data_IF_049770022855
#
_entry.id   IF_049770022855
#
_cell.length_a   1.000
_cell.length_b   1.000
_cell.length_c   1.000
_cell.angle_alpha   90.00
_cell.angle_beta   90.00
_cell.angle_gamma   90.00
#
_symmetry.space_group_name_H-M   'P 1'
#
loop_
_entity.id
_entity.type
_entity.pdbx_description
1 polymer ?
#
# COMPACT_ATOMS: atom_id res chain seq x y z
N UNK A 1 3.46 30.70 -38.73
CA UNK A 1 3.71 29.48 -37.92
C UNK A 1 3.15 30.05 -36.30
N UNK A 2 2.22 29.92 -35.72
CA UNK A 2 1.62 30.41 -34.90
C UNK A 2 2.06 30.60 -33.29
N UNK A 3 2.47 31.53 -32.68
CA UNK A 3 3.43 31.17 -31.80
C UNK A 3 2.29 30.82 -30.28
N UNK A 4 0.98 30.95 -30.51
CA UNK A 4 0.69 30.23 -29.28
C UNK A 4 0.67 29.28 -29.88
N UNK A 5 0.56 28.40 -30.93
CA UNK A 5 0.58 26.79 -31.17
C UNK A 5 1.84 26.24 -31.09
N UNK A 6 3.29 26.96 -31.35
CA UNK A 6 4.25 26.55 -30.62
C UNK A 6 4.26 26.59 -29.52
N UNK A 7 4.03 27.24 -28.24
CA UNK A 7 3.78 27.51 -27.21
C UNK A 7 3.80 26.44 -26.22
N UNK A 8 1.83 26.03 -26.92
CA UNK A 8 1.35 24.95 -26.37
C UNK A 8 1.66 23.80 -26.95
N UNK A 9 2.72 23.35 -27.62
CA UNK A 9 3.03 22.51 -28.23
C UNK A 9 4.24 22.05 -27.10
N UNK A 10 5.53 23.14 -26.95
CA UNK A 10 6.51 23.24 -25.83
C UNK A 10 5.76 23.03 -24.34
N UNK A 11 4.59 23.14 -24.43
CA UNK A 11 3.93 22.42 -22.91
C UNK A 11 3.29 21.34 -22.52
N UNK A 12 3.11 20.71 -23.58
CA UNK A 12 2.64 19.65 -23.83
C UNK A 12 4.28 18.46 -24.10
N UNK A 13 5.22 18.83 -24.81
CA UNK A 13 5.97 17.86 -24.57
C UNK A 13 7.05 17.97 -22.99
N UNK A 14 6.81 19.30 -22.25
CA UNK A 14 7.29 19.10 -20.96
C UNK A 14 6.06 18.35 -20.11
N UNK A 15 4.82 18.05 -20.11
CA UNK A 15 4.24 17.79 -19.06
C UNK A 15 4.26 16.02 -19.79
N UNK A 16 4.67 15.68 -20.80
CA UNK A 16 4.91 14.65 -21.53
C UNK A 16 6.45 14.14 -20.75
N UNK A 17 7.50 14.87 -20.47
CA UNK A 17 8.39 14.35 -19.66
C UNK A 17 8.38 14.22 -18.27
N UNK A 18 7.74 15.08 -18.08
CA UNK A 18 7.42 15.43 -16.47
C UNK A 18 6.41 13.85 -15.98
N UNK A 19 5.63 13.74 -16.64
CA UNK A 19 4.62 12.46 -16.23
C UNK A 19 5.20 11.39 -16.69
N UNK A 20 6.44 11.42 -17.69
CA UNK A 20 6.99 9.54 -18.00
C UNK A 20 8.15 9.53 -17.24
N UNK A 21 8.62 10.62 -16.56
CA UNK A 21 9.91 10.71 -15.52
C UNK A 21 8.89 10.24 -13.94
N UNK A 22 7.64 10.79 -13.67
CA UNK A 22 6.93 10.58 -13.16
C UNK A 22 6.54 8.93 -12.41
N UNK A 23 6.02 8.24 -14.05
CA UNK A 23 6.06 6.56 -14.34
C UNK A 23 7.48 6.08 -13.47
N UNK A 24 8.28 6.22 -14.29
CA UNK A 24 9.46 5.50 -13.84
C UNK A 24 10.21 5.64 -12.57
N UNK A 25 9.28 6.78 -11.38
CA UNK A 25 10.02 7.31 -9.97
C UNK A 25 8.26 5.87 -9.00
N UNK A 26 7.90 5.38 -9.85
CA UNK A 26 6.91 4.70 -8.94
C UNK A 26 7.22 2.88 -8.98
N UNK A 27 8.62 2.67 -8.85
CA UNK A 27 8.46 1.45 -8.68
C UNK A 27 8.04 0.60 -7.54
N UNK A 28 7.51 -0.17 -8.00
CA UNK A 28 6.95 -0.74 -6.60
C UNK A 28 7.83 -1.95 -5.99
N UNK A 29 8.40 -1.78 -4.73
CA UNK A 29 8.99 -2.73 -3.74
C UNK A 29 8.39 -3.50 -3.57
N UNK A 30 8.71 -5.43 -3.06
CA UNK A 30 8.71 -5.84 -2.03
C UNK A 30 9.32 -5.67 -0.84
N UNK A 31 8.96 -5.35 0.04
CA UNK A 31 9.52 -5.02 1.54
C UNK A 31 10.22 -6.03 2.09
N UNK A 32 9.50 -7.84 2.10
CA UNK A 32 10.31 -8.64 2.26
C UNK A 32 12.11 -8.91 1.58
N UNK A 33 11.63 -8.56 0.24
CA UNK A 33 12.87 -8.95 -0.39
C UNK A 33 13.76 -7.88 -0.59
N UNK A 34 13.67 -6.36 -0.69
CA UNK A 34 13.86 -5.07 -1.26
C UNK A 34 14.29 -4.45 0.37
N UNK A 35 14.06 -4.68 1.21
CA UNK A 35 13.87 -3.93 2.49
C UNK A 35 14.70 -4.80 3.28
N UNK A 36 15.16 -3.67 4.78
CA UNK A 36 15.80 -4.24 5.94
C UNK A 36 14.91 -3.40 6.83
N UNK A 37 14.89 -4.43 7.96
CA UNK A 37 14.40 -3.39 9.22
C UNK A 37 15.02 -3.24 10.11
N UNK A 38 14.87 -2.01 10.48
CA UNK A 38 15.94 -1.57 11.78
C UNK A 38 14.83 -1.21 13.04
N UNK A 39 14.92 -1.55 14.41
CA UNK A 39 14.09 -0.96 15.11
C UNK A 39 13.01 -0.55 14.66
N UNK A 40 12.48 -1.40 14.16
CA UNK A 40 10.41 -1.54 13.43
C UNK A 40 10.39 -0.54 12.24
N UNK A 41 11.47 0.53 11.63
CA UNK A 41 11.51 1.40 10.69
C UNK A 41 12.18 0.31 9.52
N UNK A 42 11.18 0.30 8.32
CA UNK A 42 11.57 0.03 7.00
C UNK A 42 12.73 0.88 6.26
N UNK A 43 13.66 -0.09 5.59
CA UNK A 43 14.87 1.05 5.08
C UNK A 43 15.01 -0.16 3.59
N UNK A 44 15.20 0.66 2.40
CA UNK A 44 15.51 -0.28 1.49
C UNK A 44 17.27 -0.75 1.85
N UNK A 45 17.43 -1.66 0.64
CA UNK A 45 19.02 -2.15 1.32
C UNK A 45 19.62 -1.04 0.28
N UNK A 46 20.81 -0.48 1.02
CA UNK A 46 21.77 0.09 0.66
C UNK A 46 21.50 1.98 0.84
N UNK A 47 19.99 2.09 1.34
CA UNK A 47 19.07 3.49 1.93
C UNK A 47 19.82 3.46 3.30
N UNK A 48 20.19 4.74 3.51
CA UNK A 48 19.97 5.30 5.12
C UNK A 48 18.90 6.28 5.77
N UNK A 49 17.78 6.80 4.55
CA UNK A 49 16.78 6.69 5.04
C UNK A 49 15.61 6.09 4.32
N UNK A 50 14.62 6.27 6.02
CA UNK A 50 13.16 5.01 6.21
C UNK A 50 11.93 5.12 4.35
N UNK A 51 12.07 3.90 4.26
CA UNK A 51 10.79 4.12 3.17
C UNK A 51 9.82 4.65 2.99
N UNK A 52 9.60 5.56 2.15
CA UNK A 52 8.54 5.97 1.70
C UNK A 52 7.71 5.57 -0.26
N UNK A 53 6.53 4.85 0.62
CA UNK A 53 6.17 4.39 -1.26
C UNK A 53 5.28 3.24 -1.00
N UNK A 54 5.04 2.55 -1.86
CA UNK A 54 4.01 1.41 -2.37
C UNK A 54 4.94 0.18 -1.76
N UNK A 55 4.27 -0.80 -1.02
CA UNK A 55 4.89 -2.21 -1.33
C UNK A 55 3.96 -3.29 -1.87
N UNK A 56 4.38 -3.92 -2.99
CA UNK A 56 3.39 -5.28 -3.30
C UNK A 56 4.68 -6.42 -3.26
N UNK A 57 4.28 -7.10 -1.78
CA UNK A 57 5.06 -8.33 -2.10
C UNK A 57 4.36 -10.22 -3.25
N UNK A 58 4.84 -10.73 -3.85
CA UNK A 58 4.27 -11.91 -4.46
C UNK A 58 4.87 -13.21 -4.32
N UNK A 59 4.49 -14.47 -4.26
CA UNK A 59 4.89 -15.48 -4.41
C UNK A 59 5.44 -15.58 -5.53
N UNK A 60 6.44 -15.68 -5.30
CA UNK A 60 7.59 -15.82 -6.79
C UNK A 60 7.20 -17.79 -7.57
N UNK A 61 6.61 -18.45 -6.97
CA UNK A 61 6.52 -19.88 -7.37
C UNK A 61 5.16 -19.88 -8.05
N UNK A 62 4.03 -18.91 -7.80
CA UNK A 62 2.99 -18.99 -8.51
C UNK A 62 2.56 -17.61 -8.74
N UNK A 63 3.11 -16.68 -8.58
CA UNK A 63 2.43 -15.14 -9.07
C UNK A 63 1.67 -14.33 -8.69
N UNK A 64 1.17 -15.53 -6.84
CA UNK A 64 0.17 -14.61 -6.34
C UNK A 64 0.64 -13.52 -5.25
N UNK A 65 -0.11 -12.59 -5.43
CA UNK A 65 0.46 -11.49 -4.47
C UNK A 65 -0.11 -11.85 -2.60
N UNK A 66 0.81 -11.83 -2.08
CA UNK A 66 0.70 -11.75 -0.08
C UNK A 66 0.44 -10.96 0.45
N UNK A 67 0.50 -9.80 -0.18
CA UNK A 67 -0.23 -8.49 0.11
C UNK A 67 0.38 -7.27 -0.62
N UNK A 68 -0.09 -5.89 -0.05
CA UNK A 68 0.18 -5.07 -0.64
C UNK A 68 -0.46 -3.57 0.20
N UNK A 69 0.63 -2.67 0.21
CA UNK A 69 0.01 -1.30 1.14
C UNK A 69 1.17 -0.14 0.88
N UNK A 70 1.19 0.31 1.61
CA UNK A 70 2.02 1.64 1.42
C UNK A 70 2.88 1.69 2.94
N UNK A 71 4.11 2.16 2.87
CA UNK A 71 4.84 3.26 4.24
C UNK A 71 5.22 4.46 4.00
N UNK A 72 4.91 5.01 5.12
CA UNK A 72 5.45 6.62 5.34
C UNK A 72 6.68 5.94 5.86
N UNK A 73 7.93 6.72 5.92
CA UNK A 73 8.64 7.29 6.94
C UNK A 73 9.26 5.84 7.50
N UNK A 74 9.21 4.61 6.68
CA UNK A 74 9.25 3.01 7.21
C UNK A 74 8.11 2.28 8.05
N UNK A 75 7.27 3.68 8.38
CA UNK A 75 6.12 2.65 8.92
C UNK A 75 5.07 2.22 8.16
N UNK A 76 4.28 1.68 8.26
CA UNK A 76 3.03 1.19 7.53
C UNK A 76 1.93 2.06 7.66
N UNK A 77 1.58 2.48 6.46
CA UNK A 77 0.50 3.51 6.44
C UNK A 77 -0.69 3.22 5.31
N UNK A 78 -2.21 3.47 6.17
CA UNK A 78 -3.24 3.69 5.31
C UNK A 78 -3.71 2.08 5.23
N UNK A 79 -4.38 1.55 4.56
CA UNK A 79 -4.94 0.21 4.27
C UNK A 79 -4.15 -0.85 3.04
N UNK A 80 -3.85 -1.83 4.31
CA UNK A 80 -2.96 -3.03 3.78
C UNK A 80 -3.64 -4.21 3.65
N UNK A 81 -3.61 -4.75 2.28
CA UNK A 81 -4.35 -6.13 1.93
C UNK A 81 -3.55 -7.03 2.15
N UNK A 82 -4.06 -8.42 2.53
CA UNK A 82 -3.36 -9.38 2.49
C UNK A 82 -4.32 -10.53 1.91
N UNK A 83 -3.39 -11.27 1.16
CA UNK A 83 -4.07 -12.64 0.16
C UNK A 83 -3.77 -13.61 1.23
N UNK A 84 -4.98 -14.75 0.24
CA UNK A 84 -4.66 -16.12 0.31
C UNK A 84 -3.65 -17.11 -0.53
N UNK A 85 -3.38 -18.10 -0.98
CA UNK A 85 -2.34 -18.19 -2.03
C UNK A 85 -3.21 -18.53 -3.16
N UNK A 86 -4.70 -18.93 -2.99
CA UNK A 86 -5.46 -18.45 -4.41
C UNK A 86 -5.85 -17.48 -4.86
N UNK A 87 -4.86 -16.13 -4.33
CA UNK A 87 -5.64 -14.94 -4.67
C UNK A 87 -7.20 -14.31 -4.01
N UNK A 88 -7.57 -15.00 -2.86
CA UNK A 88 -8.75 -14.25 -2.33
C UNK A 88 -8.01 -13.58 -1.19
N UNK A 89 -9.11 -12.42 -0.78
CA UNK A 89 -8.80 -11.70 0.06
C UNK A 89 -8.60 -12.30 1.52
N UNK A 90 -7.23 -12.44 2.37
CA UNK A 90 -7.85 -12.73 3.27
C UNK A 90 -7.84 -11.89 4.69
N UNK A 91 -7.43 -10.47 4.59
CA UNK A 91 -7.74 -9.52 5.26
C UNK A 91 -7.39 -8.12 5.11
N UNK A 92 -8.20 -7.24 5.00
CA UNK A 92 -7.82 -5.72 4.96
C UNK A 92 -7.50 -5.17 6.32
N UNK A 93 -6.94 -3.87 6.61
CA UNK A 93 -6.49 -3.62 7.88
C UNK A 93 -5.51 -2.25 7.59
N UNK A 94 -6.54 -1.09 8.24
CA UNK A 94 -5.64 0.58 8.18
C UNK A 94 -4.54 0.45 9.34
N UNK A 95 -3.86 0.80 8.73
CA UNK A 95 -2.22 1.63 9.68
C UNK A 95 -2.18 2.45 10.01
N UNK A 96 -2.04 3.19 10.45
CA UNK A 96 -1.10 4.60 10.98
C UNK A 96 -0.56 4.33 11.78
N UNK A 97 1.02 5.22 11.48
CA UNK A 97 2.05 5.20 12.09
C UNK A 97 2.69 3.54 12.31
N UNK A 98 2.71 2.78 11.52
CA UNK A 98 3.00 1.44 11.64
C UNK A 98 2.02 0.81 12.96
N UNK A 99 1.07 1.26 13.10
CA UNK A 99 -0.28 0.88 13.80
C UNK A 99 -1.11 0.10 13.15
N UNK A 100 -1.90 -0.44 13.91
CA UNK A 100 -3.23 -0.71 13.28
C UNK A 100 -3.89 -0.19 13.98
N UNK A 101 -4.81 0.79 13.36
CA UNK A 101 -5.55 2.07 13.28
C UNK A 101 -6.95 2.06 12.73
N UNK A 102 -7.67 2.42 13.05
CA UNK A 102 -9.37 2.15 11.95
C UNK A 102 -9.96 0.71 11.70
N UNK A 103 -10.57 0.60 11.06
CA UNK A 103 -11.20 -0.93 10.47
C UNK A 103 -10.15 -2.14 9.50
N UNK A 104 -10.10 -2.67 10.64
CA UNK A 104 -9.23 -4.53 9.80
C UNK A 104 -10.95 -5.54 9.48
N UNK A 105 -11.07 -5.93 8.39
CA UNK A 105 -11.92 -7.11 7.50
C UNK A 105 -10.95 -8.29 7.54
N UNK A 106 -11.83 -9.34 8.47
CA UNK A 106 -11.31 -10.45 7.80
C UNK A 106 -12.45 -11.36 7.02
N UNK A 107 -11.73 -11.95 5.89
CA UNK A 107 -12.78 -12.67 4.99
C UNK A 107 -12.49 -14.24 4.85
N UNK A 108 -13.85 -14.85 5.10
CA UNK A 108 -13.85 -16.19 4.87
C UNK A 108 -13.13 -17.03 3.36
N UNK A 109 -13.60 -18.26 3.07
CA UNK A 109 -13.37 -18.89 2.32
C UNK A 109 -14.20 -18.43 0.62
N UNK A 110 -15.20 -18.37 1.16
CA UNK A 110 -16.43 -17.86 0.31
C UNK A 110 -16.11 -15.86 -0.12
N UNK A 111 -15.32 -15.42 0.22
CA UNK A 111 -14.78 -14.07 -0.22
C UNK A 111 -15.82 -13.23 1.10
N UNK A 112 -16.76 -13.38 1.62
CA UNK A 112 -17.40 -12.65 2.42
C UNK A 112 -16.75 -12.45 3.90
N UNK A 113 -17.24 -10.98 4.30
CA UNK A 113 -16.51 -10.52 5.62
C UNK A 113 -17.00 -11.50 6.69
N UNK A 114 -15.82 -12.32 7.23
CA UNK A 114 -16.64 -13.22 8.21
C UNK A 114 -16.58 -12.01 9.71
N UNK A 115 -15.79 -11.26 10.01
CA UNK A 115 -15.57 -10.67 10.84
C UNK A 115 -15.05 -9.09 10.86
N UNK A 116 -15.38 -7.90 11.08
CA UNK A 116 -15.23 -6.72 11.45
C UNK A 116 -14.31 -6.18 12.61
N UNK A 117 -13.18 -5.54 12.79
CA UNK A 117 -12.62 -5.09 14.02
C UNK A 117 -12.43 -3.61 14.08
N UNK A 118 -12.55 -3.24 14.98
CA UNK A 118 -11.97 -1.43 15.24
C UNK A 118 -10.71 -1.85 16.17
N UNK A 119 -9.39 -1.46 15.42
CA UNK A 119 -8.51 -1.12 16.22
C UNK A 119 -7.72 -0.25 16.27
N UNK A 120 -7.28 0.30 17.59
CA UNK A 120 -6.98 1.77 18.54
C UNK A 120 -5.42 0.80 18.92
N UNK A 121 -4.59 1.64 18.32
CA UNK A 121 -3.26 1.09 19.00
C UNK A 121 -2.62 0.15 18.44
N UNK A 122 -2.79 -1.25 17.64
CA UNK A 122 -2.32 -2.52 17.66
C UNK A 122 -3.55 -3.65 18.12
N UNK A 123 -4.93 -2.79 19.68
CA UNK A 123 -5.65 -3.28 20.01
C UNK A 123 -7.09 -3.39 19.21
N UNK A 124 -7.58 -4.70 18.95
CA UNK A 124 -8.56 -4.52 17.95
C UNK A 124 -9.69 -5.21 18.45
N UNK A 125 -10.89 -4.52 18.57
CA UNK A 125 -12.30 -4.89 19.15
C UNK A 125 -13.36 -5.26 18.09
N UNK A 126 -14.07 -6.50 18.20
CA UNK A 126 -15.30 -6.94 17.18
C UNK A 126 -15.96 -5.77 17.46
N UNK A 127 -16.42 -5.20 16.19
CA UNK A 127 -17.62 -4.42 15.82
C UNK A 127 -18.84 -5.23 16.20
N UNK A 128 -19.42 -4.69 16.83
CA UNK A 128 -20.84 -5.49 17.19
C UNK A 128 -21.95 -5.13 16.19
N UNK A 129 -22.24 -6.40 15.40
CA UNK A 129 -22.96 -5.98 14.35
C UNK A 129 -24.47 -4.65 13.96
N UNK A 130 -24.71 -4.57 15.68
CA UNK A 130 -26.10 -3.68 15.77
C UNK A 130 -25.52 -2.29 15.91
N UNK A 131 -24.07 -1.81 15.47
CA UNK A 131 -23.87 -0.53 15.93
C UNK A 131 -23.71 0.07 14.53
N UNK A 132 -24.32 0.30 13.75
CA UNK A 132 -24.80 1.12 12.04
C UNK A 132 -23.87 2.85 12.54
N UNK A 133 -22.43 2.57 12.18
CA UNK A 133 -21.69 3.94 12.47
C UNK A 133 -22.47 4.67 11.04
N UNK A 134 -23.69 5.24 10.86
CA UNK A 134 -23.90 6.20 10.13
C UNK A 134 -23.41 7.44 10.07
#
# INVERSE_FOLDING_TARGET
>A
MNIKKQITQLMIFIILISASYFIFHTKTICDDVDGVMQKGILYLKGSTKPYTGKSLCIWDTANVTWYKGKYQDGLKEGLWIFYNKNSTKKSETNYSAGKMNGLRKVYNSQNQIAYTLNCINNKCERVNPDIDYK
#
